data_IF_595476428331
#
_entry.id   IF_595476428331
#
_cell.length_a   1.000
_cell.length_b   1.000
_cell.length_c   1.000
_cell.angle_alpha   90.00
_cell.angle_beta   90.00
_cell.angle_gamma   90.00
#
_symmetry.space_group_name_H-M   'P 1'
#
loop_
_entity.id
_entity.type
_entity.pdbx_description
1 polymer ?
#
# COMPACT_ATOMS: atom_id res chain seq x y z
N UNK A 1 -6.03 33.37 -38.82
CA UNK A 1 -6.54 32.89 -37.68
C UNK A 1 -6.05 32.00 -36.87
N UNK A 2 -5.73 32.20 -36.10
CA UNK A 2 -5.20 31.14 -34.97
C UNK A 2 -5.69 29.98 -34.94
N UNK A 3 -5.01 28.97 -34.99
CA UNK A 3 -5.64 27.28 -34.39
C UNK A 3 -5.70 27.32 -32.91
N UNK A 4 -6.40 27.63 -31.72
CA UNK A 4 -6.52 27.18 -30.86
C UNK A 4 -6.51 25.75 -30.49
N UNK A 5 -5.38 25.56 -30.11
CA UNK A 5 -4.98 23.36 -30.25
C UNK A 5 -5.22 23.58 -28.61
N UNK A 6 -7.21 23.35 -28.56
CA UNK A 6 -7.11 22.48 -26.96
C UNK A 6 -6.45 21.25 -26.88
N UNK A 7 -5.29 21.86 -25.87
CA UNK A 7 -4.65 20.16 -25.60
C UNK A 7 -5.48 20.02 -24.49
N UNK A 8 -6.46 18.50 -24.54
CA UNK A 8 -7.45 18.14 -23.80
C UNK A 8 -5.99 17.71 -22.25
N UNK A 9 -6.46 18.36 -21.34
CA UNK A 9 -5.25 18.41 -20.25
C UNK A 9 -5.55 16.44 -19.68
N UNK A 10 -4.04 15.37 -20.24
CA UNK A 10 -5.05 14.23 -19.54
C UNK A 10 -5.04 13.67 -18.15
N UNK A 11 -5.91 12.88 -18.04
CA UNK A 11 -6.54 12.57 -16.54
C UNK A 11 -5.37 12.53 -15.93
N UNK A 12 -5.41 13.63 -14.74
CA UNK A 12 -4.38 13.43 -13.46
C UNK A 12 -4.46 12.03 -13.18
N UNK A 13 -3.06 11.17 -12.87
CA UNK A 13 -2.98 10.01 -12.27
C UNK A 13 -3.74 10.11 -10.76
N UNK A 14 -4.49 9.36 -10.98
CA UNK A 14 -5.52 9.83 -9.32
C UNK A 14 -4.05 9.12 -8.21
N UNK A 15 -3.60 10.24 -7.59
CA UNK A 15 -2.50 9.68 -6.55
C UNK A 15 -2.80 9.40 -5.31
N UNK A 16 -2.23 8.71 -4.63
CA UNK A 16 -2.25 8.18 -3.26
C UNK A 16 -2.94 9.63 -2.57
N UNK A 17 -4.06 9.34 -0.98
CA UNK A 17 -4.36 10.42 -0.27
C UNK A 17 -3.68 10.43 0.71
N UNK A 18 -3.77 11.39 1.84
CA UNK A 18 -2.42 11.38 2.66
C UNK A 18 -2.84 10.58 3.79
N UNK A 19 -4.07 9.81 4.07
CA UNK A 19 -3.97 8.71 5.00
C UNK A 19 -3.20 8.02 4.58
N UNK A 20 -3.13 7.44 3.21
CA UNK A 20 -2.46 6.38 2.86
C UNK A 20 -0.96 6.59 2.57
N UNK A 21 -0.46 7.63 2.54
CA UNK A 21 0.94 8.17 2.63
C UNK A 21 1.10 8.16 4.08
N UNK A 22 0.89 8.65 5.48
CA UNK A 22 0.61 8.21 6.95
C UNK A 22 1.14 6.67 7.10
N UNK A 23 0.08 5.97 6.50
CA UNK A 23 -0.19 4.57 6.50
C UNK A 23 0.90 3.66 5.90
N UNK A 24 1.39 4.11 4.51
CA UNK A 24 2.74 3.66 4.34
C UNK A 24 4.29 3.90 5.15
N UNK A 25 4.18 5.29 5.45
CA UNK A 25 5.22 5.66 6.55
C UNK A 25 5.17 4.87 7.74
N UNK A 26 3.99 4.75 8.35
CA UNK A 26 3.80 3.79 9.71
C UNK A 26 4.04 2.65 9.26
N UNK A 27 3.73 1.92 7.48
CA UNK A 27 4.42 0.37 7.77
C UNK A 27 5.99 0.43 7.09
N UNK A 28 6.24 1.66 6.77
CA UNK A 28 8.38 1.66 6.02
C UNK A 28 8.30 1.48 8.14
N UNK A 29 7.96 2.22 8.84
CA UNK A 29 8.57 2.45 10.42
C UNK A 29 8.33 1.19 10.88
N UNK A 30 7.72 0.64 10.88
CA UNK A 30 7.00 -1.34 11.40
C UNK A 30 8.67 -2.11 10.85
N UNK A 31 7.94 -1.82 9.60
CA UNK A 31 9.56 -2.77 9.04
C UNK A 31 10.76 -2.65 8.83
N UNK A 32 11.09 -1.21 8.91
CA UNK A 32 12.64 -1.06 9.38
C UNK A 32 12.71 -1.48 11.29
N UNK A 33 11.81 -1.32 12.11
CA UNK A 33 12.44 -1.59 13.18
C UNK A 33 12.00 -3.29 13.14
N UNK A 34 11.32 -3.89 12.15
CA UNK A 34 11.32 -5.70 12.16
C UNK A 34 12.43 -6.07 11.51
N UNK A 35 13.22 -5.30 10.36
CA UNK A 35 14.53 -5.60 10.17
C UNK A 35 15.49 -5.35 11.26
N UNK A 36 15.67 -4.39 11.66
CA UNK A 36 16.67 -4.08 12.88
C UNK A 36 16.93 -5.06 13.82
N UNK A 37 15.22 -5.46 14.03
CA UNK A 37 15.18 -6.21 15.85
C UNK A 37 15.16 -8.10 15.39
N UNK A 38 14.92 -8.12 14.45
CA UNK A 38 14.32 -9.40 14.19
C UNK A 38 15.27 -9.96 12.89
N UNK A 39 14.95 -8.86 11.45
CA UNK A 39 16.24 -9.50 10.64
C UNK A 39 17.41 -9.55 11.30
N UNK A 40 18.14 -8.54 11.31
CA UNK A 40 19.66 -8.53 11.30
C UNK A 40 20.27 -9.17 12.00
N UNK A 41 19.46 -9.71 13.50
CA UNK A 41 20.01 -10.66 14.25
C UNK A 41 20.09 -12.33 14.02
N UNK A 42 18.98 -12.73 13.03
CA UNK A 42 18.76 -13.69 12.00
C UNK A 42 19.46 -13.79 11.11
N UNK A 43 20.13 -12.56 10.41
CA UNK A 43 21.02 -12.84 9.64
C UNK A 43 22.55 -13.22 9.61
N UNK A 44 22.86 -12.88 11.19
CA UNK A 44 24.19 -12.90 11.29
C UNK A 44 24.01 -14.46 12.07
N UNK A 45 23.33 -15.11 12.70
CA UNK A 45 23.22 -16.22 12.64
C UNK A 45 22.83 -17.38 11.62
N UNK A 46 22.64 -17.01 10.31
CA UNK A 46 21.67 -17.39 9.60
C UNK A 46 22.02 -16.54 8.31
N UNK A 47 23.54 -16.28 7.40
CA UNK A 47 23.14 -15.33 6.36
C UNK A 47 22.40 -15.91 5.37
N UNK A 48 21.90 -17.03 4.66
CA UNK A 48 20.90 -17.87 3.45
C UNK A 48 19.80 -16.74 3.93
N UNK A 49 19.37 -16.71 5.30
CA UNK A 49 17.71 -15.99 5.63
C UNK A 49 17.67 -14.86 5.10
N UNK A 50 18.90 -14.18 4.22
CA UNK A 50 18.97 -12.66 3.47
C UNK A 50 17.99 -13.15 2.17
N UNK A 51 18.10 -14.00 1.58
CA UNK A 51 17.41 -14.37 0.55
C UNK A 51 15.56 -14.66 0.38
N UNK A 52 15.73 -14.83 1.86
CA UNK A 52 14.32 -15.03 1.75
C UNK A 52 13.51 -13.33 2.39
N UNK A 53 14.34 -13.10 3.08
CA UNK A 53 13.99 -11.77 2.87
C UNK A 53 13.94 -10.78 1.59
N UNK A 54 14.25 -10.72 0.55
CA UNK A 54 14.42 -10.29 -0.44
C UNK A 54 13.12 -9.78 -0.76
N UNK A 55 11.90 -10.50 -1.02
CA UNK A 55 10.79 -10.00 -0.91
C UNK A 55 10.47 -8.97 -0.18
N UNK A 56 10.12 -9.15 1.65
CA UNK A 56 10.28 -7.69 2.44
C UNK A 56 10.94 -6.91 1.84
N UNK A 57 12.17 -6.59 1.40
CA UNK A 57 13.15 -6.00 1.54
C UNK A 57 12.35 -4.47 0.33
N UNK A 58 12.03 -5.75 -0.86
CA UNK A 58 11.48 -5.03 -2.21
C UNK A 58 10.15 -3.92 -1.30
N UNK A 59 9.59 -4.83 -0.80
CA UNK A 59 8.03 -4.14 -0.72
C UNK A 59 8.52 -2.91 0.54
N UNK A 60 9.87 -2.95 1.46
CA UNK A 60 10.05 -1.84 2.21
C UNK A 60 10.49 -0.64 1.20
N UNK A 61 10.94 -1.01 0.07
CA UNK A 61 11.13 0.24 -0.53
C UNK A 61 10.10 0.74 -1.85
N UNK A 62 9.44 -0.12 -1.77
CA UNK A 62 7.89 0.28 -2.70
C UNK A 62 7.15 1.06 -1.04
N UNK A 63 6.90 0.79 -0.36
CA UNK A 63 6.55 1.92 0.93
C UNK A 63 6.87 3.12 0.90
N UNK A 64 8.13 2.73 0.63
CA UNK A 64 8.96 3.91 1.06
C UNK A 64 8.47 5.08 -0.16
N UNK A 65 8.42 4.49 -1.72
CA UNK A 65 7.51 5.26 -2.85
C UNK A 65 5.93 5.54 -2.64
N UNK A 66 5.66 4.96 -2.39
CA UNK A 66 4.40 5.27 -1.05
C UNK A 66 4.50 6.41 -0.22
N UNK A 67 4.78 6.56 0.65
CA UNK A 67 4.79 7.55 1.52
C UNK A 67 5.48 8.87 0.89
N UNK A 68 6.56 8.78 0.13
CA UNK A 68 6.63 10.24 -0.72
C UNK A 68 5.56 10.32 -1.21
N UNK A 69 4.33 9.68 -2.17
CA UNK A 69 3.28 10.56 -2.54
C UNK A 69 3.45 10.45 -4.07
N UNK A 70 4.81 9.93 -4.33
CA UNK A 70 5.03 9.74 -5.96
C UNK A 70 4.19 8.96 -6.80
N UNK A 71 3.56 7.53 -6.57
CA UNK A 71 2.46 6.70 -7.21
C UNK A 71 1.32 7.01 -6.88
N UNK A 72 0.89 6.76 -8.27
CA UNK A 72 -0.59 6.32 -8.11
C UNK A 72 -1.55 5.28 -7.14
N UNK A 73 -2.72 5.39 -7.85
CA UNK A 73 -3.40 4.36 -6.43
C UNK A 73 -3.81 3.15 -6.59
N UNK A 74 -3.58 2.47 -8.31
CA UNK A 74 -3.44 1.05 -8.91
C UNK A 74 -2.14 0.40 -8.39
N UNK A 75 -0.92 0.96 -8.39
CA UNK A 75 0.12 1.01 -7.82
C UNK A 75 0.45 1.05 -6.17
N UNK A 76 -0.57 1.80 -5.34
CA UNK A 76 -0.75 1.65 -4.31
C UNK A 76 -1.27 0.00 -3.60
N UNK A 77 -2.69 0.09 -4.22
CA UNK A 77 -3.09 -1.05 -4.05
C UNK A 77 -2.69 -2.14 -4.41
N UNK A 78 -1.91 -2.73 -5.58
CA UNK A 78 -1.26 -3.88 -6.17
C UNK A 78 0.08 -4.15 -4.50
N UNK A 79 0.31 -2.94 -4.54
CA UNK A 79 2.04 -2.94 -2.78
C UNK A 79 1.36 -3.11 -1.74
N UNK A 80 -0.23 -2.67 -1.39
CA UNK A 80 -0.73 -3.29 -0.25
C UNK A 80 -1.24 -4.81 -0.19
N UNK A 81 -1.60 -5.49 -1.64
CA UNK A 81 -2.12 -6.56 -1.44
C UNK A 81 -0.46 -7.63 -1.47
N UNK A 82 0.67 -7.32 -2.61
CA UNK A 82 1.65 -7.84 -2.22
C UNK A 82 2.39 -8.22 -0.68
N UNK A 83 1.97 -7.04 -0.02
CA UNK A 83 2.56 -6.89 1.82
C UNK A 83 1.45 -7.47 2.51
N UNK A 84 -0.10 -7.90 1.96
CA UNK A 84 -0.78 -8.91 3.09
C UNK A 84 -0.02 -10.08 2.53
N UNK A 85 0.03 -10.49 1.42
CA UNK A 85 1.13 -12.01 0.65
C UNK A 85 1.67 -12.27 1.91
N UNK A 86 2.92 -11.44 1.47
CA UNK A 86 4.28 -11.74 2.34
C UNK A 86 4.21 -11.51 3.80
N UNK A 87 3.12 -10.82 4.26
CA UNK A 87 3.05 -10.95 5.39
C UNK A 87 2.14 -12.58 6.32
N UNK A 88 1.39 -12.69 5.25
CA UNK A 88 0.63 -14.22 5.45
C UNK A 88 1.87 -15.44 5.19
N UNK A 89 2.67 -15.02 3.99
CA UNK A 89 3.78 -16.13 4.01
C UNK A 89 4.96 -16.00 4.80
N UNK A 90 5.19 -14.95 5.55
CA UNK A 90 5.60 -15.19 7.01
C UNK A 90 5.35 -15.30 8.33
N UNK A 91 4.02 -15.59 8.02
CA UNK A 91 3.60 -16.25 9.57
C UNK A 91 3.59 -17.59 8.87
N UNK A 92 3.39 -18.29 8.08
CA UNK A 92 3.54 -19.43 7.78
C UNK A 92 5.00 -20.01 7.60
N UNK A 93 5.82 -18.80 7.38
CA UNK A 93 7.62 -19.87 7.99
C UNK A 93 7.60 -19.60 9.02
N UNK A 94 7.10 -19.01 9.44
CA UNK A 94 7.67 -18.58 11.17
C UNK A 94 6.75 -20.35 11.91
N UNK A 95 5.91 -20.86 11.88
CA UNK A 95 5.73 -22.56 12.59
C UNK A 95 6.65 -23.12 11.88
N UNK A 96 7.45 -23.23 11.07
CA UNK A 96 8.52 -23.94 10.69
C UNK A 96 9.69 -23.81 11.27
N UNK A 97 10.09 -22.72 12.31
CA UNK A 97 11.15 -22.48 12.97
C UNK A 97 11.37 -23.11 13.96
N UNK A 98 12.65 -23.94 14.63
CA UNK A 98 12.18 -24.54 15.75
C UNK A 98 13.61 -23.05 16.92
N UNK A 99 12.42 -23.28 17.75
CA UNK A 99 13.20 -22.35 18.97
C UNK A 99 13.63 -20.74 18.71
N UNK A 100 12.06 -20.30 18.84
CA UNK A 100 12.48 -18.59 18.86
C UNK A 100 12.12 -18.50 20.39
N UNK A 101 12.94 -17.45 21.24
CA UNK A 101 12.81 -16.96 22.70
C UNK A 101 11.46 -16.44 23.02
N UNK A 102 11.08 -16.38 24.37
CA UNK A 102 9.86 -15.52 24.27
C UNK A 102 9.83 -14.29 24.11
N UNK A 103 10.63 -13.69 24.17
CA UNK A 103 10.99 -12.57 23.77
C UNK A 103 10.74 -11.77 22.47
N UNK A 104 11.29 -12.86 21.86
CA UNK A 104 11.27 -12.38 20.09
C UNK A 104 9.97 -13.18 19.79
N UNK A 105 9.10 -14.12 20.13
CA UNK A 105 7.80 -14.31 20.09
C UNK A 105 6.24 -13.30 20.01
N UNK A 106 6.93 -12.92 21.37
CA UNK A 106 5.81 -11.48 21.25
C UNK A 106 6.05 -10.20 20.48
N UNK A 107 7.57 -9.64 20.39
CA UNK A 107 7.82 -8.91 19.33
C UNK A 107 7.76 -9.70 17.73
N UNK A 108 7.55 -10.78 17.46
CA UNK A 108 6.87 -10.93 16.19
C UNK A 108 5.50 -11.19 16.03
N UNK A 109 4.76 -11.30 17.16
CA UNK A 109 3.51 -11.33 17.58
C UNK A 109 2.56 -9.79 17.25
N UNK A 110 3.33 -8.86 17.81
CA UNK A 110 3.24 -7.16 17.64
C UNK A 110 3.30 -6.70 16.53
N UNK A 111 4.36 -7.13 15.73
CA UNK A 111 5.22 -6.76 14.70
C UNK A 111 3.90 -7.37 13.59
N UNK A 112 3.93 -8.71 13.14
CA UNK A 112 2.57 -8.94 12.81
C UNK A 112 0.89 -8.62 12.60
N UNK A 113 0.71 -7.96 14.07
CA UNK A 113 -0.55 -7.48 14.41
C UNK A 113 -0.66 -6.49 14.18
N UNK A 114 0.64 -5.55 14.07
CA UNK A 114 0.43 -4.06 13.74
C UNK A 114 0.99 -4.22 11.88
N UNK A 115 1.29 -4.80 11.35
CA UNK A 115 1.75 -5.08 9.71
C UNK A 115 0.32 -5.27 9.36
N UNK A 116 -0.77 -6.47 9.87
CA UNK A 116 -2.01 -6.46 8.86
C UNK A 116 -3.08 -5.77 9.44
N UNK A 117 -3.21 -5.14 10.73
CA UNK A 117 -4.10 -3.77 10.78
C UNK A 117 -3.61 -2.57 10.16
N UNK A 118 -2.17 -2.47 9.82
CA UNK A 118 -1.98 -1.60 8.55
C UNK A 118 -2.49 -1.85 7.42
N UNK A 119 -2.36 -2.99 6.99
CA UNK A 119 -2.20 -3.51 5.48
C UNK A 119 -4.31 -3.06 5.40
N UNK A 120 -5.03 -3.60 6.21
CA UNK A 120 -6.27 -3.65 6.39
C UNK A 120 -6.63 -2.18 6.49
N UNK A 121 -6.17 -1.21 6.99
CA UNK A 121 -6.36 -0.18 7.05
C UNK A 121 -6.30 0.62 5.55
N UNK A 122 -5.64 0.28 5.34
CA UNK A 122 -4.74 1.10 3.94
C UNK A 122 -5.67 0.08 2.55
N UNK A 123 -5.91 -0.97 2.58
CA UNK A 123 -7.03 -1.48 1.70
C UNK A 123 -8.09 -0.95 1.74
N UNK A 124 -9.01 -0.73 3.14
CA UNK A 124 -10.34 -0.11 3.52
C UNK A 124 -10.27 1.59 2.79
N UNK A 125 -9.17 2.44 3.24
CA UNK A 125 -9.06 3.54 2.61
C UNK A 125 -9.09 3.63 1.16
N UNK A 126 -8.31 2.60 0.69
CA UNK A 126 -8.11 2.54 -0.92
C UNK A 126 -9.82 2.46 -1.48
N UNK A 127 -10.25 1.22 -0.81
CA UNK A 127 -11.39 0.52 -1.74
C UNK A 127 -13.00 1.68 -1.14
N UNK A 128 -12.49 1.85 0.03
CA UNK A 128 -13.74 3.29 0.24
C UNK A 128 -13.76 4.50 -0.72
N UNK A 129 -12.49 5.07 -0.96
CA UNK A 129 -12.31 5.78 -2.05
C UNK A 129 -12.41 5.50 -3.55
N UNK A 130 -12.26 4.55 -3.81
CA UNK A 130 -12.75 3.65 -5.24
C UNK A 130 -14.22 3.95 -5.31
N UNK A 131 -15.23 3.04 -4.62
CA UNK A 131 -16.57 3.55 -4.40
C UNK A 131 -17.00 5.11 -4.35
N UNK A 132 -16.99 5.93 -3.48
CA UNK A 132 -16.89 7.19 -3.43
C UNK A 132 -16.29 7.94 -4.59
N UNK A 133 -15.61 7.56 -5.34
CA UNK A 133 -15.42 8.32 -6.89
C UNK A 133 -15.98 7.67 -8.08
N UNK A 134 -16.31 6.65 -7.91
CA UNK A 134 -17.15 5.85 -8.95
C UNK A 134 -18.84 6.43 -9.21
N UNK A 135 -19.11 6.40 -7.42
CA UNK A 135 -20.53 6.75 -7.26
C UNK A 135 -20.66 8.80 -7.87
N UNK A 136 -19.26 9.50 -7.63
CA UNK A 136 -19.13 11.16 -8.09
C UNK A 136 -19.34 11.30 -9.95
N UNK A 137 -18.43 10.18 -10.55
CA UNK A 137 -18.19 10.30 -11.61
C UNK A 137 -19.87 9.50 -11.98
N UNK A 138 -20.46 8.66 -11.96
CA UNK A 138 -22.16 8.81 -12.13
C UNK A 138 -22.79 9.90 -12.36
N UNK A 139 -22.49 10.43 -11.12
CA UNK A 139 -23.52 11.81 -10.78
C UNK A 139 -23.14 12.62 -11.69
N UNK A 140 -21.98 12.98 -11.95
CA UNK A 140 -21.55 13.69 -12.48
C UNK A 140 -22.11 13.35 -14.32
N UNK A 141 -21.98 12.53 -15.02
CA UNK A 141 -22.56 11.52 -15.91
C UNK A 141 -23.95 12.79 -16.07
N UNK A 142 -24.99 11.87 -14.65
CA UNK A 142 -26.17 12.06 -15.10
C UNK A 142 -26.63 13.32 -15.25
N UNK A 143 -25.73 14.38 -14.60
CA UNK A 143 -25.87 16.36 -14.53
C UNK A 143 -25.56 16.50 -15.53
N UNK A 144 -24.52 16.35 -16.25
CA UNK A 144 -24.15 16.48 -17.54
C UNK A 144 -25.21 16.50 -19.02
N UNK A 145 -25.98 14.98 -18.70
CA UNK A 145 -26.82 14.47 -19.66
C UNK A 145 -28.17 15.39 -19.41
N UNK A 146 -28.48 15.82 -17.89
CA UNK A 146 -29.70 16.40 -17.69
C UNK A 146 -29.61 18.20 -18.44
N UNK A 147 -28.34 18.99 -17.97
CA UNK A 147 -27.95 20.01 -19.10
C UNK A 147 -28.00 20.16 -20.35
N UNK A 148 -27.43 18.87 -21.08
CA UNK A 148 -27.35 18.59 -22.43
C UNK A 148 -29.15 18.33 -22.73
N UNK A 149 -29.80 18.08 -22.59
CA UNK A 149 -30.94 17.51 -22.73
C UNK A 149 -31.63 19.07 -22.44
N UNK A 150 -31.54 19.88 -21.70
CA UNK A 150 -32.08 21.27 -21.36
C UNK A 150 -31.78 22.31 -22.63
N UNK A 151 -30.15 22.31 -22.63
CA UNK A 151 -30.06 23.14 -23.78
C UNK A 151 -30.58 22.47 -25.52
N UNK A 152 -31.00 21.64 -25.63
CA UNK A 152 -31.36 21.13 -27.13
C UNK A 152 -33.11 21.68 -27.36
N UNK A 153 -33.76 22.02 -26.25
CA UNK A 153 -34.57 22.38 -26.09
C UNK A 153 -34.95 24.04 -26.13
#
# INVERSE_FOLDING_TARGET
MPHSHHLHPLPSIPKISRLGRVLAAAQVLKETLSIVFLGLPLVQEQPLVLLSALPGLTLYLLHWQLALGRVGRVFAAVVWLLTLLDELWGLLLFKELEAPTRGQIRMLHWSYFLGLGIILLALAELAWRWQRNKARARRNVHHQAILAARQRR
#
